data_IF_206688519403
#
_entry.id   IF_206688519403
#
_cell.length_a   1.000
_cell.length_b   1.000
_cell.length_c   1.000
_cell.angle_alpha   90.00
_cell.angle_beta   90.00
_cell.angle_gamma   90.00
#
_symmetry.space_group_name_H-M   'P 1'
#
loop_
_entity.id
_entity.type
_entity.pdbx_description
1 polymer ?
#
# COMPACT_ATOMS: atom_id res chain seq x y z
N UNK A 1 -16.08 28.90 -45.64
CA UNK A 1 -16.06 29.45 -43.87
C UNK A 1 -16.66 28.16 -43.33
N UNK A 2 -15.25 27.15 -42.76
CA UNK A 2 -14.59 27.20 -41.83
C UNK A 2 -15.37 27.25 -40.28
N UNK A 3 -14.81 26.09 -39.95
CA UNK A 3 -13.96 25.51 -39.44
C UNK A 3 -14.41 24.14 -38.46
N UNK A 4 -13.70 22.86 -38.90
CA UNK A 4 -13.44 21.52 -38.10
C UNK A 4 -13.29 22.14 -36.35
N UNK A 5 -14.31 20.73 -35.48
CA UNK A 5 -13.32 20.56 -34.06
C UNK A 5 -14.06 19.22 -33.97
N UNK A 6 -13.57 18.53 -34.30
CA UNK A 6 -12.78 17.01 -34.10
C UNK A 6 -13.01 16.91 -32.65
N UNK A 7 -13.79 16.29 -31.54
CA UNK A 7 -13.40 16.14 -30.47
C UNK A 7 -13.15 14.30 -29.99
N UNK A 8 -12.58 13.87 -30.58
CA UNK A 8 -11.62 13.12 -30.12
C UNK A 8 -11.31 12.89 -28.73
N UNK A 9 -11.77 12.46 -27.39
CA UNK A 9 -10.66 12.03 -26.54
C UNK A 9 -11.17 10.77 -26.12
N UNK A 10 -9.89 9.91 -27.06
CA UNK A 10 -9.47 8.50 -26.13
C UNK A 10 -8.74 9.06 -25.09
N UNK A 11 -9.83 9.03 -23.89
CA UNK A 11 -8.99 7.76 -22.70
C UNK A 11 -9.67 6.54 -22.23
N UNK A 12 -9.33 5.93 -22.98
CA UNK A 12 -9.19 4.56 -22.03
C UNK A 12 -8.18 4.67 -20.56
N UNK A 13 -9.33 4.98 -19.81
CA UNK A 13 -8.98 4.50 -18.18
C UNK A 13 -8.95 3.49 -18.26
N UNK A 14 -7.63 2.69 -19.07
CA UNK A 14 -7.38 1.30 -18.73
C UNK A 14 -6.90 1.25 -17.29
N UNK A 15 -7.40 1.40 -16.08
CA UNK A 15 -7.23 1.45 -14.44
C UNK A 15 -7.81 -0.33 -14.88
N UNK A 16 -6.59 -0.72 -15.16
CA UNK A 16 -6.21 -2.48 -14.82
C UNK A 16 -6.48 -2.54 -13.66
N UNK A 17 -7.52 -3.20 -13.02
CA UNK A 17 -8.33 -3.44 -12.29
C UNK A 17 -7.33 -4.34 -11.55
N UNK A 18 -6.62 -4.35 -11.06
CA UNK A 18 -5.04 -5.34 -10.84
C UNK A 18 -6.05 -5.50 -9.21
N UNK A 19 -6.59 -6.64 -8.91
CA UNK A 19 -7.48 -6.79 -7.67
C UNK A 19 -6.81 -6.86 -6.66
N UNK A 20 -6.58 -5.75 -5.78
CA UNK A 20 -5.80 -5.42 -4.65
C UNK A 20 -6.03 -6.99 -3.67
N UNK A 21 -5.35 -7.79 -3.16
CA UNK A 21 -5.58 -9.17 -2.58
C UNK A 21 -5.27 -8.93 -1.34
N UNK A 22 -5.83 -9.83 -0.22
CA UNK A 22 -5.71 -9.66 1.45
C UNK A 22 -4.50 -10.63 1.45
N UNK A 23 -3.23 -10.91 2.10
CA UNK A 23 -1.89 -11.21 2.18
C UNK A 23 -2.58 -12.80 3.04
N UNK A 24 -2.90 -13.52 2.89
CA UNK A 24 -3.33 -14.37 3.68
C UNK A 24 -2.33 -15.28 4.80
N UNK A 25 -0.91 -15.38 4.86
CA UNK A 25 0.46 -14.63 5.63
C UNK A 25 0.37 -14.04 6.79
N UNK A 26 0.17 -12.63 6.26
CA UNK A 26 0.51 -11.29 6.93
C UNK A 26 -1.07 -10.40 7.09
N UNK A 27 -1.98 -10.71 6.83
CA UNK A 27 -3.25 -9.84 7.14
C UNK A 27 -3.81 -10.36 8.19
N UNK A 28 -3.20 -9.83 10.00
CA UNK A 28 -3.44 -10.43 10.82
C UNK A 28 -4.77 -9.38 11.31
N UNK A 29 -5.88 -10.32 11.73
CA UNK A 29 -7.11 -9.69 12.78
C UNK A 29 -6.56 -8.38 13.36
N UNK A 30 -5.59 -8.75 14.25
CA UNK A 30 -5.24 -8.11 15.62
C UNK A 30 -4.06 -6.76 15.17
N UNK A 31 -3.65 -7.07 13.47
CA UNK A 31 -2.73 -5.87 13.19
C UNK A 31 -3.41 -4.47 13.62
N UNK A 32 -2.68 -3.84 13.66
CA UNK A 32 -3.11 -2.21 14.02
C UNK A 32 -2.79 -1.38 12.58
N UNK A 33 -2.10 -1.59 11.47
CA UNK A 33 -1.69 -1.09 10.77
C UNK A 33 -2.00 -1.52 9.39
N UNK A 34 -2.59 -1.59 8.28
CA UNK A 34 -2.56 -1.78 6.58
C UNK A 34 -2.01 -0.98 5.88
N UNK A 35 -1.33 -1.86 4.63
CA UNK A 35 -0.37 -1.71 3.99
C UNK A 35 -0.40 -2.15 2.77
N UNK A 36 0.13 -1.45 1.82
CA UNK A 36 0.15 -2.16 0.38
C UNK A 36 1.51 -2.22 -0.10
N UNK A 37 1.48 -3.26 -0.42
CA UNK A 37 3.10 -3.24 -1.46
C UNK A 37 2.58 -4.03 -2.79
N UNK A 38 2.74 -3.15 -3.93
CA UNK A 38 1.96 -3.73 -5.01
C UNK A 38 0.20 -4.24 -5.47
N UNK A 39 -0.19 -4.97 -5.50
CA UNK A 39 -1.54 -5.41 -5.36
C UNK A 39 -1.90 -6.35 -4.36
N UNK A 40 -1.03 -6.21 -3.25
CA UNK A 40 -1.33 -7.53 -1.96
C UNK A 40 -0.98 -5.93 -0.76
N UNK A 41 -2.60 -6.31 -0.26
CA UNK A 41 -3.01 -5.90 1.03
C UNK A 41 -2.25 -6.16 2.30
N UNK A 42 -1.71 -5.89 3.22
CA UNK A 42 -1.03 -6.40 4.45
C UNK A 42 -1.60 -5.51 5.37
N UNK A 43 -1.89 -6.46 6.80
CA UNK A 43 -2.60 -5.90 8.42
C UNK A 43 -1.34 -6.61 9.26
N UNK A 44 -0.69 -5.76 9.96
CA UNK A 44 0.39 -6.07 10.91
C UNK A 44 0.64 -5.18 11.37
N UNK A 45 1.48 -5.50 13.08
CA UNK A 45 1.21 -4.89 14.21
C UNK A 45 2.46 -3.32 14.27
N UNK A 46 2.16 -2.18 13.93
CA UNK A 46 2.94 -1.67 13.99
C UNK A 46 4.41 -1.63 15.18
N UNK A 47 3.58 -1.52 16.22
CA UNK A 47 4.41 -2.02 17.66
C UNK A 47 6.10 -3.03 17.20
N UNK A 48 5.51 -4.21 16.47
CA UNK A 48 6.58 -5.23 16.28
C UNK A 48 7.67 -4.78 15.23
N UNK A 49 6.87 -3.82 13.97
CA UNK A 49 8.12 -2.71 13.55
C UNK A 49 9.01 -2.22 13.68
N UNK A 50 8.13 -1.35 14.74
CA UNK A 50 8.79 -0.34 15.80
C UNK A 50 9.75 -0.67 16.46
N UNK A 51 9.80 -2.13 17.18
CA UNK A 51 10.77 -3.00 18.13
C UNK A 51 11.48 -3.81 17.27
N UNK A 52 11.50 -3.82 16.25
CA UNK A 52 12.53 -4.39 15.66
C UNK A 52 13.33 -3.64 14.65
N UNK A 53 12.98 -2.44 14.81
CA UNK A 53 14.15 -1.49 13.98
C UNK A 53 13.88 -1.44 12.34
N UNK A 54 12.66 -1.63 12.44
CA UNK A 54 12.35 -1.29 10.74
C UNK A 54 12.35 0.43 10.84
N UNK A 55 13.47 1.34 10.60
CA UNK A 55 13.73 2.49 10.72
C UNK A 55 12.80 3.33 9.76
N UNK A 56 12.56 2.39 8.50
CA UNK A 56 11.37 3.08 7.49
C UNK A 56 10.12 3.55 8.04
N UNK A 57 9.68 2.89 9.16
CA UNK A 57 8.24 2.89 9.96
C UNK A 57 8.34 4.40 10.32
N UNK A 58 9.46 4.89 10.89
CA UNK A 58 9.46 6.38 11.79
C UNK A 58 8.71 7.39 10.83
N UNK A 59 9.77 6.71 9.66
CA UNK A 59 9.96 7.78 8.19
C UNK A 59 8.67 7.87 7.38
N UNK A 60 8.04 6.72 7.23
CA UNK A 60 6.56 6.61 6.62
C UNK A 60 5.67 7.18 7.83
N UNK A 61 5.66 7.18 9.15
CA UNK A 61 5.13 8.21 9.64
C UNK A 61 5.28 9.07 10.28
N UNK A 62 6.30 9.37 9.52
CA UNK A 62 6.72 11.01 9.97
C UNK A 62 6.78 12.20 8.70
N UNK A 63 6.13 11.58 7.48
CA UNK A 63 5.16 11.95 5.91
C UNK A 63 4.42 12.69 6.70
N UNK A 64 3.67 13.74 5.93
CA UNK A 64 2.84 14.31 5.89
C UNK A 64 1.75 13.60 5.18
N UNK A 65 0.56 12.53 5.98
CA UNK A 65 -0.08 11.57 5.49
C UNK A 65 -1.21 12.49 5.20
N UNK A 66 -1.78 12.45 4.09
CA UNK A 66 -2.62 13.63 2.73
C UNK A 66 -3.94 13.57 3.40
N UNK A 67 -4.47 14.46 4.51
CA UNK A 67 -5.84 14.44 5.19
C UNK A 67 -6.67 13.29 5.84
N UNK A 68 -6.07 12.04 5.02
CA UNK A 68 -7.12 10.54 5.84
C UNK A 68 -5.66 10.25 6.17
N UNK A 69 -6.16 9.70 7.36
CA UNK A 69 -5.27 8.94 8.43
C UNK A 69 -5.18 7.27 7.53
N UNK A 70 -3.98 7.23 6.75
CA UNK A 70 -3.75 6.38 5.73
C UNK A 70 -3.05 5.32 6.58
N UNK A 71 -3.64 4.47 6.45
CA UNK A 71 -3.49 2.69 6.86
C UNK A 71 -3.93 3.04 8.11
N UNK A 72 -5.34 3.24 8.51
CA UNK A 72 -6.37 2.30 9.05
C UNK A 72 -7.49 1.97 8.57
N UNK A 73 -7.75 1.53 7.54
CA UNK A 73 -8.68 1.22 7.23
C UNK A 73 -8.10 0.14 5.76
N UNK A 74 -8.75 -0.68 4.69
CA UNK A 74 -9.00 -0.80 3.59
C UNK A 74 -9.06 0.16 2.79
N UNK A 75 -9.92 0.57 2.66
CA UNK A 75 -9.94 2.27 1.50
C UNK A 75 -8.53 2.95 1.41
N UNK A 76 -7.89 3.11 2.46
CA UNK A 76 -6.91 4.03 2.32
C UNK A 76 -5.78 3.07 3.22
N UNK A 77 -5.13 2.57 2.45
CA UNK A 77 -3.82 1.49 2.99
C UNK A 77 -2.61 2.24 2.75
N UNK A 78 -1.77 2.25 3.41
CA UNK A 78 -0.63 3.14 3.14
C UNK A 78 0.19 2.26 2.09
N UNK A 79 0.13 2.93 0.94
CA UNK A 79 1.46 2.63 -0.33
C UNK A 79 2.59 2.35 -0.09
N UNK A 80 3.17 1.36 -0.51
CA UNK A 80 4.69 1.09 -0.47
C UNK A 80 5.43 1.21 -1.72
N UNK A 81 5.47 2.22 -2.14
CA UNK A 81 5.10 2.30 -3.87
C UNK A 81 6.96 1.57 -4.19
N UNK A 82 8.16 1.32 -3.12
CA UNK A 82 9.21 0.98 -3.41
C UNK A 82 9.76 -0.57 -3.18
N UNK A 83 8.43 -1.16 -2.81
CA UNK A 83 9.00 -2.76 -2.36
C UNK A 83 7.79 -3.71 -3.61
N UNK A 84 8.36 -4.53 -3.76
CA UNK A 84 7.26 -5.71 -4.18
C UNK A 84 6.63 -6.39 -3.45
N UNK A 85 5.64 -6.92 -3.63
CA UNK A 85 4.69 -7.87 -2.43
C UNK A 85 5.74 -8.91 -2.12
N UNK A 86 7.09 -9.24 -2.86
CA UNK A 86 7.76 -10.47 -2.29
C UNK A 86 8.88 -9.76 -1.61
N UNK A 87 9.44 -8.55 -1.62
CA UNK A 87 10.24 -8.26 -1.30
C UNK A 87 9.69 -7.58 0.51
N UNK A 88 8.30 -7.28 0.25
CA UNK A 88 7.92 -6.67 1.72
C UNK A 88 7.75 -8.19 2.77
N UNK A 89 7.23 -9.33 1.94
CA UNK A 89 7.16 -10.53 2.44
C UNK A 89 8.52 -10.64 3.22
N UNK A 90 9.47 -11.19 2.83
CA UNK A 90 10.92 -11.11 3.30
C UNK A 90 11.37 -10.14 4.79
N UNK A 91 10.75 -9.18 4.41
CA UNK A 91 11.19 -8.23 5.34
C UNK A 91 10.17 -8.62 6.57
N UNK A 92 8.96 -8.76 5.86
CA UNK A 92 8.16 -9.14 7.08
C UNK A 92 8.37 -10.66 7.81
N UNK A 93 8.68 -11.67 7.06
CA UNK A 93 9.66 -12.95 7.51
C UNK A 93 10.64 -12.33 8.73
N UNK A 94 11.41 -11.93 8.42
CA UNK A 94 12.97 -11.07 9.41
C UNK A 94 12.36 -10.48 10.52
N UNK A 95 11.17 -9.62 10.31
CA UNK A 95 10.42 -9.00 11.82
C UNK A 95 9.89 -10.00 12.28
N UNK A 96 9.28 -11.05 11.50
CA UNK A 96 8.08 -11.59 12.48
C UNK A 96 8.99 -13.60 13.21
N UNK A 97 10.42 -13.50 12.45
CA UNK A 97 10.56 -14.45 12.55
C UNK A 97 10.15 -16.03 12.35
N UNK A 98 9.34 -15.73 11.13
CA UNK A 98 9.04 -16.83 10.57
C UNK A 98 10.13 -17.89 9.61
#
# INVERSE_FOLDING_TARGET
MSISCSDGLSTAKEAMETSVKQSEKYYFNTGDHICQAENVLYKIHTLILRTRGVDMWADISALPQGITRDGYSDDAPTIIPQATAKEFEYLLEYVYGK
#
